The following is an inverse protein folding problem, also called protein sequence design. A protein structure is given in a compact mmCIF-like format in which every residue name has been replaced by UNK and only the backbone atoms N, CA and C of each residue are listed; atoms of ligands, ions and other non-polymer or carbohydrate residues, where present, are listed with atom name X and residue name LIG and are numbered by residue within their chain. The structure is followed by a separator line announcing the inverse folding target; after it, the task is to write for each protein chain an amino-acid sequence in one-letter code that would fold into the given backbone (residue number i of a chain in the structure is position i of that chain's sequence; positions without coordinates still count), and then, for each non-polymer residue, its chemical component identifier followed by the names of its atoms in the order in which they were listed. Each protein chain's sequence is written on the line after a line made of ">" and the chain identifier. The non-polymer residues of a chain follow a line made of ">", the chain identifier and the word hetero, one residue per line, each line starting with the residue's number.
data_IF_395833493635
#
_entry.id   IF_395833493635
#
_cell.length_a   1.000
_cell.length_b   1.000
_cell.length_c   1.000
_cell.angle_alpha   90.00
_cell.angle_beta   90.00
_cell.angle_gamma   90.00
#
_symmetry.space_group_name_H-M   'P 1'
#
loop_
_entity.id
_entity.type
_entity.pdbx_description
1 polymer ?
#
# COMPACT_ATOMS: atom_id res chain seq x y z
N UNK A 1 56.40 -11.85 24.70
CA UNK A 1 55.23 -13.25 25.04
C UNK A 1 54.09 -12.33 24.56
N UNK A 2 53.69 -11.45 25.05
CA UNK A 2 52.02 -10.89 24.69
C UNK A 2 51.56 -10.78 23.04
N UNK A 3 51.78 -10.92 22.06
CA UNK A 3 51.75 -10.41 20.66
C UNK A 3 51.40 -11.93 20.13
N UNK A 4 52.60 -13.14 20.77
CA UNK A 4 51.77 -14.36 20.39
C UNK A 4 50.75 -15.00 20.42
N UNK A 5 50.21 -14.27 21.63
CA UNK A 5 49.17 -15.10 22.33
C UNK A 5 47.57 -14.20 22.03
N UNK A 6 47.84 -12.92 21.25
CA UNK A 6 46.68 -12.04 20.54
C UNK A 6 46.75 -12.48 19.17
N UNK A 7 47.58 -13.23 18.31
CA UNK A 7 47.75 -13.45 16.87
C UNK A 7 46.91 -15.13 16.81
N UNK A 8 47.66 -15.99 18.22
CA UNK A 8 46.61 -17.60 18.60
C UNK A 8 45.14 -16.69 18.47
N UNK A 9 44.49 -15.73 19.41
CA UNK A 9 43.36 -15.42 19.35
C UNK A 9 42.59 -15.43 18.05
N UNK A 10 43.18 -14.28 17.73
CA UNK A 10 42.71 -14.05 16.17
C UNK A 10 42.32 -15.33 15.20
N UNK A 11 43.57 -15.54 14.97
CA UNK A 11 43.56 -17.04 14.45
C UNK A 11 42.41 -18.05 14.65
N UNK A 12 42.23 -17.91 15.90
CA UNK A 12 41.06 -18.89 16.05
C UNK A 12 39.92 -18.95 16.06
N UNK A 13 39.15 -16.89 16.35
CA UNK A 13 38.09 -16.86 15.97
C UNK A 13 37.74 -16.49 14.49
N UNK A 14 38.88 -16.37 13.23
CA UNK A 14 38.43 -16.77 12.22
C UNK A 14 38.62 -18.14 11.56
N UNK A 15 39.06 -19.22 12.36
CA UNK A 15 38.92 -20.48 11.76
C UNK A 15 37.51 -20.74 12.26
N UNK A 16 36.78 -20.34 13.03
CA UNK A 16 35.33 -20.72 13.37
C UNK A 16 34.85 -19.77 12.68
N UNK A 17 34.86 -18.69 12.01
CA UNK A 17 33.90 -18.03 11.39
C UNK A 17 33.93 -18.53 10.05
N UNK A 18 35.62 -18.84 9.53
CA UNK A 18 35.21 -19.56 7.77
C UNK A 18 34.35 -21.03 8.05
N UNK A 19 34.66 -21.44 9.89
CA UNK A 19 33.92 -23.06 9.31
C UNK A 19 32.32 -23.38 9.27
N UNK A 20 31.89 -21.95 9.64
CA UNK A 20 30.33 -21.46 10.03
C UNK A 20 29.82 -20.93 8.66
N UNK A 21 30.74 -20.19 8.11
CA UNK A 21 30.30 -19.76 6.43
C UNK A 21 30.29 -20.90 5.78
N UNK A 22 31.54 -21.52 5.62
CA UNK A 22 31.56 -22.84 4.80
C UNK A 22 30.07 -24.30 5.26
N UNK A 23 29.86 -23.80 6.18
CA UNK A 23 28.52 -25.12 6.75
C UNK A 23 27.38 -24.77 6.31
N UNK A 24 26.83 -23.07 6.32
CA UNK A 24 26.10 -22.56 5.72
C UNK A 24 25.91 -22.41 4.24
N UNK A 25 27.08 -22.44 3.71
CA UNK A 25 26.99 -22.18 1.71
C UNK A 25 27.12 -23.64 1.44
N UNK A 26 27.26 -24.90 1.93
CA UNK A 26 27.10 -26.27 1.70
C UNK A 26 25.99 -26.86 2.13
N UNK A 27 25.02 -26.53 2.88
CA UNK A 27 24.20 -26.94 3.77
C UNK A 27 22.69 -26.48 2.63
N UNK A 28 22.37 -25.94 1.69
CA UNK A 28 21.84 -25.29 1.34
C UNK A 28 21.83 -25.98 -0.49
N UNK A 29 21.76 -27.36 -0.77
CA UNK A 29 21.30 -27.99 -2.41
C UNK A 29 20.06 -27.21 -2.25
N UNK A 30 20.03 -26.34 -3.09
CA UNK A 30 18.80 -25.68 -3.70
C UNK A 30 18.65 -26.76 -5.24
N UNK A 31 17.42 -27.37 -5.17
CA UNK A 31 17.35 -27.88 -6.57
C UNK A 31 17.95 -27.07 -7.50
N UNK A 32 18.33 -27.32 -8.44
CA UNK A 32 18.86 -26.78 -10.01
C UNK A 32 17.11 -26.62 -10.56
N UNK A 33 16.17 -25.84 -10.25
CA UNK A 33 15.14 -25.23 -11.65
C UNK A 33 16.03 -24.47 -12.84
N UNK A 34 16.51 -25.26 -13.30
CA UNK A 34 16.91 -24.78 -14.87
C UNK A 34 16.10 -25.66 -15.66
N UNK A 35 15.04 -25.13 -16.28
CA UNK A 35 14.56 -25.08 -18.04
C UNK A 35 13.77 -26.65 -17.88
N UNK A 36 12.47 -27.34 -17.30
CA UNK A 36 11.65 -27.97 -17.33
C UNK A 36 10.56 -27.50 -17.62
N UNK A 37 9.60 -28.10 -19.07
CA UNK A 37 8.50 -27.57 -19.34
C UNK A 37 7.28 -28.09 -18.01
N UNK A 38 6.58 -26.37 -17.88
CA UNK A 38 5.16 -26.93 -16.91
C UNK A 38 4.14 -27.52 -16.60
N UNK A 39 4.57 -28.88 -18.28
CA UNK A 39 3.73 -29.53 -18.31
C UNK A 39 2.97 -30.71 -18.22
N UNK A 40 4.27 -31.49 -17.14
CA UNK A 40 4.14 -32.69 -16.89
C UNK A 40 3.94 -32.54 -14.94
N UNK A 41 3.18 -31.94 -14.63
CA UNK A 41 2.85 -31.91 -13.29
C UNK A 41 1.55 -32.67 -12.50
N UNK A 42 1.13 -33.30 -13.99
CA UNK A 42 -0.47 -33.67 -13.60
C UNK A 42 -0.22 -35.91 -14.11
N UNK A 43 0.60 -35.96 -14.45
CA UNK A 43 0.92 -37.74 -14.31
C UNK A 43 1.75 -38.10 -13.08
N UNK A 44 2.17 -37.63 -12.30
CA UNK A 44 2.78 -38.60 -10.91
C UNK A 44 1.69 -39.51 -10.70
N UNK A 45 2.00 -40.99 -10.78
CA UNK A 45 0.98 -41.63 -10.05
C UNK A 45 0.73 -41.81 -8.72
N UNK A 46 -0.16 -41.43 -8.63
CA UNK A 46 -0.72 -41.95 -7.04
C UNK A 46 0.37 -42.28 -6.06
N UNK A 47 1.23 -42.00 -5.10
CA UNK A 47 1.26 -42.53 -3.83
C UNK A 47 0.14 -43.82 -3.21
N UNK A 48 0.33 -44.67 -2.67
CA UNK A 48 -0.18 -45.67 -2.07
C UNK A 48 -0.40 -45.31 -0.62
N UNK A 49 -1.39 -44.59 -0.62
CA UNK A 49 -1.40 -43.92 1.18
C UNK A 49 -1.53 -45.39 1.76
N UNK A 50 -1.03 -45.65 2.83
CA UNK A 50 -0.69 -46.51 3.73
C UNK A 50 -2.14 -46.48 4.34
N UNK A 51 -3.73 -47.42 4.27
CA UNK A 51 -4.31 -47.43 5.16
C UNK A 51 -4.02 -48.28 6.16
N UNK A 52 -4.37 -47.80 7.24
CA UNK A 52 -4.14 -48.19 8.77
C UNK A 52 -5.64 -49.25 9.07
N UNK A 53 -5.29 -50.53 8.93
CA UNK A 53 -6.49 -51.89 9.37
C UNK A 53 -6.06 -52.28 10.85
N UNK A 54 -6.99 -52.29 11.46
CA UNK A 54 -7.36 -52.85 12.71
C UNK A 54 -6.91 -54.74 12.54
N UNK A 55 -6.68 -55.19 13.54
CA UNK A 55 -6.35 -56.89 13.42
C UNK A 55 -7.09 -57.65 12.96
N UNK A 56 -8.42 -57.20 12.26
CA UNK A 56 -9.55 -58.00 11.49
C UNK A 56 -9.25 -57.41 10.00
N UNK A 57 -8.24 -56.74 9.71
CA UNK A 57 -8.51 -55.87 8.21
C UNK A 57 -9.28 -55.04 8.12
N UNK A 58 -10.24 -54.05 8.72
CA UNK A 58 -11.17 -53.60 8.14
C UNK A 58 -10.45 -51.87 8.91
N UNK A 59 -10.41 -50.63 7.64
CA UNK A 59 -10.30 -49.33 7.82
C UNK A 59 -10.20 -48.59 9.27
N UNK A 60 -9.89 -48.45 9.92
CA UNK A 60 -10.01 -47.76 10.60
C UNK A 60 -10.39 -46.06 11.17
N UNK A 61 -10.26 -45.72 9.87
CA UNK A 61 -10.37 -43.92 9.34
C UNK A 61 -11.39 -44.54 7.99
N UNK A 62 -12.68 -44.12 8.31
CA UNK A 62 -13.27 -44.81 6.52
C UNK A 62 -14.82 -43.71 6.83
N UNK A 63 -15.24 -43.11 5.80
CA UNK A 63 -16.71 -42.73 5.73
C UNK A 63 -17.32 -43.99 5.65
N UNK A 64 -18.35 -43.87 6.53
CA UNK A 64 -19.61 -45.12 6.56
C UNK A 64 -20.20 -45.80 4.80
N UNK A 65 -20.25 -47.04 4.87
CA UNK A 65 -20.43 -47.36 3.68
C UNK A 65 -22.08 -47.17 3.21
N UNK A 66 -22.15 -45.94 2.52
CA UNK A 66 -23.34 -45.57 1.99
C UNK A 66 -23.94 -46.27 1.04
N UNK A 67 -24.53 -47.17 0.62
CA UNK A 67 -25.11 -48.14 -0.38
C UNK A 67 -25.67 -47.39 -1.29
N UNK A 68 -25.25 -45.97 -2.12
CA UNK A 68 -25.77 -45.15 -2.98
C UNK A 68 -26.32 -46.07 -4.19
N UNK A 69 -27.69 -46.95 -4.26
CA UNK A 69 -28.13 -46.81 -5.02
C UNK A 69 -28.15 -46.02 -6.38
N UNK A 70 -27.18 -46.11 -7.46
CA UNK A 70 -27.19 -45.19 -8.65
C UNK A 70 -28.96 -44.68 -9.34
N UNK A 71 -29.35 -44.35 -9.13
CA UNK A 71 -30.12 -43.16 -9.95
C UNK A 71 -29.77 -43.44 -11.61
N UNK A 72 -30.82 -44.19 -11.61
CA UNK A 72 -30.76 -44.53 -13.54
C UNK A 72 -31.18 -43.04 -14.03
N UNK A 73 -30.26 -42.09 -13.82
CA UNK A 73 -30.87 -40.94 -14.92
C UNK A 73 -31.29 -41.32 -16.43
N UNK A 74 -31.64 -42.10 -16.94
CA UNK A 74 -31.70 -42.11 -18.49
C UNK A 74 -32.96 -42.80 -18.82
N UNK A 75 -33.39 -42.98 -17.42
CA UNK A 75 -35.20 -43.30 -17.59
C UNK A 75 -35.79 -42.75 -17.79
N UNK A 76 -35.43 -41.04 -17.25
CA UNK A 76 -36.18 -40.27 -17.97
C UNK A 76 -35.54 -39.30 -18.59
N UNK A 77 -34.97 -39.70 -19.38
CA UNK A 77 -34.55 -38.30 -20.48
C UNK A 77 -35.00 -38.57 -21.95
N UNK A 78 -35.83 -37.28 -21.74
CA UNK A 78 -36.57 -37.17 -23.04
C UNK A 78 -35.86 -36.81 -24.18
N UNK A 79 -35.79 -37.40 -25.25
CA UNK A 79 -35.37 -37.09 -26.25
C UNK A 79 -35.49 -35.89 -27.29
N UNK A 80 -35.43 -34.65 -26.93
CA UNK A 80 -35.53 -33.73 -27.75
C UNK A 80 -34.77 -33.23 -28.91
N UNK A 81 -35.20 -32.83 -29.78
CA UNK A 81 -35.03 -32.43 -30.81
C UNK A 81 -34.14 -31.58 -30.83
N UNK A 82 -32.67 -31.99 -31.46
CA UNK A 82 -31.58 -31.26 -31.71
C UNK A 82 -31.74 -30.56 -32.77
N UNK A 83 -32.37 -29.24 -31.69
CA UNK A 83 -32.18 -27.65 -32.52
C UNK A 83 -30.81 -27.61 -32.88
N UNK A 84 -30.44 -27.60 -34.22
CA UNK A 84 -29.09 -27.37 -34.77
C UNK A 84 -28.74 -25.47 -34.36
N UNK A 85 -28.49 -25.29 -33.35
CA UNK A 85 -28.41 -24.16 -32.11
C UNK A 85 -26.81 -23.81 -33.03
N UNK A 86 -26.33 -23.31 -34.32
CA UNK A 86 -24.99 -22.24 -34.64
C UNK A 86 -24.58 -21.86 -33.31
N UNK A 87 -23.95 -22.61 -32.06
CA UNK A 87 -23.14 -21.80 -31.42
C UNK A 87 -21.93 -21.01 -32.09
N UNK A 88 -22.63 -19.69 -32.16
CA UNK A 88 -20.99 -18.55 -32.67
C UNK A 88 -20.29 -18.43 -31.61
N UNK A 89 -20.32 -18.94 -30.17
CA UNK A 89 -19.21 -19.09 -29.21
C UNK A 89 -18.10 -19.90 -29.23
N UNK A 90 -17.95 -20.76 -30.74
CA UNK A 90 -17.35 -22.10 -30.72
C UNK A 90 -16.01 -21.08 -31.68
N UNK A 91 -16.31 -19.89 -32.63
CA UNK A 91 -15.38 -19.09 -33.32
C UNK A 91 -15.05 -17.98 -31.78
N UNK A 92 -13.77 -18.91 -30.44
CA UNK A 92 -13.22 -17.99 -30.43
C UNK A 92 -12.12 -16.94 -30.96
N UNK A 93 -12.69 -15.71 -31.11
CA UNK A 93 -11.60 -15.04 -31.72
C UNK A 93 -10.40 -15.60 -31.66
N UNK A 94 -9.75 -15.20 -32.89
CA UNK A 94 -7.93 -15.68 -32.82
C UNK A 94 -7.08 -14.20 -32.21
N UNK A 95 -6.95 -14.75 -31.17
CA UNK A 95 -6.27 -13.80 -30.72
C UNK A 95 -4.58 -13.15 -30.98
N UNK A 96 -4.80 -12.33 -32.15
CA UNK A 96 -3.59 -12.11 -32.29
C UNK A 96 -2.88 -11.92 -31.55
N UNK A 97 -1.34 -12.25 -31.49
CA UNK A 97 -0.48 -11.72 -30.90
C UNK A 97 -0.46 -10.17 -30.71
N UNK A 98 -0.47 -9.53 -29.68
CA UNK A 98 -0.79 -8.45 -29.53
C UNK A 98 1.00 -8.13 -29.64
N UNK A 99 1.95 -7.71 -30.68
CA UNK A 99 3.19 -7.27 -30.83
C UNK A 99 3.25 -5.66 -30.54
N UNK A 100 3.36 -5.63 -28.89
CA UNK A 100 3.41 -3.83 -28.62
C UNK A 100 4.93 -3.70 -29.02
N UNK A 101 5.28 -3.11 -30.30
CA UNK A 101 6.05 -2.70 -30.48
C UNK A 101 6.57 -1.44 -29.66
N UNK A 102 7.42 -1.13 -28.82
CA UNK A 102 7.36 -0.19 -27.96
C UNK A 102 7.65 0.93 -28.84
N UNK A 103 6.56 2.06 -28.97
CA UNK A 103 6.52 3.55 -29.63
C UNK A 103 7.96 4.17 -28.87
N UNK A 104 9.15 4.51 -29.59
CA UNK A 104 10.17 5.28 -29.71
C UNK A 104 9.54 6.82 -28.76
N UNK A 105 10.19 7.17 -27.42
CA UNK A 105 9.83 8.73 -27.64
C UNK A 105 8.31 8.29 -26.76
N UNK A 106 8.10 7.25 -26.32
CA UNK A 106 6.54 7.12 -25.13
C UNK A 106 7.39 6.74 -23.93
N UNK A 107 8.35 6.73 -23.40
CA UNK A 107 8.66 6.04 -21.98
C UNK A 107 8.79 7.55 -21.46
N UNK A 108 7.79 6.77 -20.12
CA UNK A 108 7.66 7.78 -18.93
C UNK A 108 8.87 8.16 -18.25
N UNK A 109 9.11 9.51 -17.45
CA UNK A 109 10.08 9.85 -16.62
C UNK A 109 9.71 10.49 -15.13
N UNK A 110 10.02 10.75 -14.76
CA UNK A 110 9.79 11.35 -13.51
C UNK A 110 11.35 11.64 -12.64
N UNK A 111 11.45 12.70 -12.29
CA UNK A 111 12.56 13.73 -11.69
C UNK A 111 11.26 14.28 -10.22
N UNK A 112 12.90 14.04 -9.33
CA UNK A 112 12.30 14.50 -8.08
C UNK A 112 13.15 15.85 -7.32
N UNK A 113 12.96 16.70 -7.04
CA UNK A 113 13.73 17.82 -6.30
C UNK A 113 13.20 18.25 -4.71
N UNK A 114 13.82 18.11 -3.62
CA UNK A 114 13.71 18.59 -2.61
C UNK A 114 12.86 20.17 -2.27
N UNK A 115 12.21 20.33 -1.58
CA UNK A 115 11.60 21.44 -1.17
C UNK A 115 11.04 21.65 0.31
N UNK A 116 10.74 22.79 0.72
CA UNK A 116 10.59 23.01 2.26
C UNK A 116 9.83 22.39 2.70
N UNK A 117 10.47 22.04 4.51
CA UNK A 117 9.53 21.16 4.97
C UNK A 117 9.46 19.82 4.69
N UNK A 118 10.60 19.26 3.92
CA UNK A 118 11.08 17.78 3.47
C UNK A 118 9.56 17.43 2.76
N UNK A 119 9.76 18.51 1.83
CA UNK A 119 8.52 18.16 0.09
C UNK A 119 9.25 17.45 -0.19
N UNK A 120 8.46 17.22 -1.42
CA UNK A 120 9.40 16.89 -3.08
C UNK A 120 8.34 17.16 -4.07
N UNK A 121 9.11 18.32 -4.83
CA UNK A 121 8.51 18.30 -6.15
C UNK A 121 8.97 17.74 -7.16
N UNK A 122 7.59 16.94 -7.41
CA UNK A 122 7.93 15.73 -8.74
C UNK A 122 7.38 16.55 -10.09
N UNK A 123 8.47 16.18 -10.90
CA UNK A 123 7.76 16.01 -12.72
C UNK A 123 7.81 15.16 -12.87
N UNK A 124 6.61 15.03 -13.88
CA UNK A 124 6.88 13.59 -14.44
C UNK A 124 6.00 14.11 -16.16
N UNK A 125 6.86 13.16 -16.96
CA UNK A 125 7.02 13.22 -18.54
C UNK A 125 6.41 12.11 -18.88
N UNK A 126 5.76 12.63 -20.16
CA UNK A 126 4.76 10.75 -20.33
C UNK A 126 4.32 11.40 -21.77
N UNK A 127 5.06 11.49 -22.37
CA UNK A 127 4.14 12.30 -23.98
C UNK A 127 3.49 11.77 -24.55
N UNK A 128 3.09 10.08 -24.26
CA UNK A 128 1.88 9.91 -25.17
C UNK A 128 0.98 9.47 -24.44
N UNK A 129 0.42 9.74 -22.93
CA UNK A 129 -0.07 9.75 -22.31
C UNK A 129 -1.00 10.93 -21.49
N UNK A 130 -1.65 11.54 -22.31
CA UNK A 130 -2.08 13.05 -22.53
C UNK A 130 -3.18 13.25 -21.66
N UNK A 131 -3.51 13.90 -20.76
CA UNK A 131 -5.01 14.42 -19.76
C UNK A 131 -5.08 12.89 -19.36
N UNK A 132 -4.19 12.35 -19.05
CA UNK A 132 -4.65 10.66 -18.26
C UNK A 132 -4.54 10.92 -16.64
N UNK A 133 -4.69 10.13 -16.20
CA UNK A 133 -5.36 10.35 -14.84
C UNK A 133 -3.82 9.40 -14.43
N UNK A 134 -3.19 9.14 -13.73
CA UNK A 134 -2.04 8.26 -12.85
C UNK A 134 -1.93 8.95 -10.96
N UNK A 135 -1.09 7.64 -10.58
CA UNK A 135 -0.68 7.92 -8.80
C UNK A 135 0.87 7.75 -8.76
N UNK A 136 0.92 8.23 -7.63
CA UNK A 136 2.16 8.51 -7.38
C UNK A 136 2.05 7.90 -5.90
N UNK A 137 2.95 6.49 -5.77
CA UNK A 137 3.45 5.77 -4.90
C UNK A 137 4.21 6.29 -3.74
N UNK A 138 4.18 6.40 -2.67
CA UNK A 138 5.09 6.13 -1.68
C UNK A 138 5.14 6.32 -0.29
N UNK A 139 5.74 4.95 0.27
CA UNK A 139 5.76 4.35 1.85
C UNK A 139 4.40 4.45 2.20
N UNK A 140 3.31 3.86 1.49
CA UNK A 140 1.92 3.83 2.16
C UNK A 140 1.22 4.89 1.33
N UNK A 141 1.23 5.95 1.47
CA UNK A 141 1.20 6.92 0.56
C UNK A 141 0.65 7.05 -0.94
N UNK A 142 -0.62 7.31 -1.34
CA UNK A 142 -1.03 7.12 -3.16
C UNK A 142 -1.92 8.32 -2.88
N UNK A 143 -1.52 9.01 -4.23
CA UNK A 143 -1.74 10.38 -4.25
C UNK A 143 -1.92 10.69 -6.00
N UNK A 144 -3.32 10.69 -6.59
CA UNK A 144 -3.77 10.76 -7.58
C UNK A 144 -3.46 12.02 -8.52
N UNK A 145 -3.15 12.19 -9.77
CA UNK A 145 -2.97 13.34 -9.79
C UNK A 145 -3.01 13.24 -11.86
N UNK A 146 -3.53 14.36 -12.68
CA UNK A 146 -3.99 13.94 -14.36
C UNK A 146 -2.77 14.74 -14.66
N UNK A 147 -2.14 14.39 -16.12
CA UNK A 147 -1.37 14.64 -16.83
C UNK A 147 -2.18 15.99 -17.59
N UNK A 148 -0.89 17.03 -18.43
CA UNK A 148 -1.38 17.62 -19.01
C UNK A 148 -1.73 17.31 -20.88
N UNK A 149 -2.55 18.41 -21.44
CA UNK A 149 -2.40 17.74 -23.03
C UNK A 149 -1.04 17.45 -23.46
N UNK A 150 -0.24 17.69 -23.06
CA UNK A 150 1.52 17.13 -23.66
C UNK A 150 1.85 16.33 -22.73
N UNK A 151 1.43 15.49 -22.02
CA UNK A 151 1.79 14.28 -20.56
C UNK A 151 2.48 15.04 -20.23
N UNK A 152 2.48 15.96 -19.97
CA UNK A 152 3.81 16.43 -18.56
C UNK A 152 2.54 16.80 -17.02
N UNK A 153 2.96 16.56 -15.98
CA UNK A 153 2.46 16.93 -14.33
C UNK A 153 3.20 17.44 -13.61
N UNK A 154 3.17 18.55 -12.87
CA UNK A 154 4.02 18.65 -11.61
C UNK A 154 3.15 18.81 -10.18
N UNK A 155 3.63 18.12 -9.11
CA UNK A 155 2.91 17.52 -8.09
C UNK A 155 4.20 17.42 -6.77
N UNK A 156 3.42 17.68 -5.54
CA UNK A 156 4.18 17.92 -4.23
C UNK A 156 3.84 16.82 -3.87
N UNK A 157 4.70 15.77 -3.31
CA UNK A 157 4.65 14.84 -2.19
C UNK A 157 5.43 15.09 -0.92
N UNK A 158 4.99 14.49 -0.08
CA UNK A 158 5.58 15.13 1.10
C UNK A 158 6.75 13.65 1.09
N UNK A 159 7.54 13.69 2.08
CA UNK A 159 8.81 12.45 1.69
C UNK A 159 8.31 12.34 3.39
N UNK A 160 8.35 11.09 3.40
CA UNK A 160 7.15 10.05 5.24
C UNK A 160 8.92 9.16 5.38
N UNK A 161 9.93 8.73 4.57
CA UNK A 161 11.41 8.41 4.75
C UNK A 161 12.11 9.17 4.40
N UNK A 162 13.53 9.29 5.12
CA UNK A 162 14.64 10.38 4.55
C UNK A 162 15.01 9.65 3.35
N UNK A 163 15.28 7.92 2.99
CA UNK A 163 15.39 7.45 1.38
C UNK A 163 13.92 7.53 0.52
N UNK A 164 13.84 8.24 0.25
CA UNK A 164 12.34 8.35 -0.47
C UNK A 164 12.59 8.02 -1.86
N UNK A 165 11.83 6.82 -2.58
CA UNK A 165 11.21 6.46 -3.77
C UNK A 165 9.93 6.57 -3.94
N UNK A 166 9.61 7.13 -4.96
CA UNK A 166 8.63 7.70 -5.61
C UNK A 166 8.34 6.68 -6.82
N UNK A 167 7.08 6.10 -6.85
CA UNK A 167 6.61 5.41 -8.29
C UNK A 167 5.80 5.65 -9.29
N UNK A 168 5.61 6.15 -10.24
CA UNK A 168 4.68 6.78 -11.02
C UNK A 168 3.99 5.34 -11.96
N UNK A 169 2.41 5.24 -12.03
CA UNK A 169 1.59 4.38 -12.05
C UNK A 169 0.75 4.97 -12.76
N UNK A 170 0.65 4.23 -14.45
CA UNK A 170 -0.69 4.99 -15.02
C UNK A 170 -1.44 3.44 -15.37
N UNK A 171 -2.37 3.14 -15.03
CA UNK A 171 -3.71 2.38 -15.17
C UNK A 171 -3.13 0.65 -14.44
N UNK A 172 -2.59 1.08 -13.31
CA UNK A 172 -2.05 0.61 -12.07
C UNK A 172 -0.97 -0.24 -13.03
N UNK A 173 -0.22 0.02 -13.66
CA UNK A 173 1.30 -0.33 -14.22
C UNK A 173 2.61 0.61 -14.03
N UNK A 174 3.16 0.43 -13.34
CA UNK A 174 4.76 1.30 -12.73
C UNK A 174 5.26 1.63 -14.12
N UNK A 175 5.42 2.89 -14.63
CA UNK A 175 6.03 3.52 -15.85
C UNK A 175 7.37 4.46 -15.25
N UNK A 176 7.29 4.87 -14.50
CA UNK A 176 8.69 5.42 -13.56
C UNK A 176 8.63 5.38 -12.16
N UNK A 177 9.89 5.60 -11.66
CA UNK A 177 10.16 5.67 -10.51
C UNK A 177 11.43 6.76 -10.36
N UNK A 178 11.46 7.04 -9.21
CA UNK A 178 12.99 8.23 -8.70
C UNK A 178 13.00 8.03 -7.08
N UNK A 179 14.53 8.12 -7.19
CA UNK A 179 14.58 7.97 -5.70
C UNK A 179 15.18 9.04 -5.12
N UNK A 180 15.12 9.95 -3.95
CA UNK A 180 15.81 10.53 -3.22
C UNK A 180 16.03 10.99 -2.39
N UNK A 181 17.62 11.56 -1.73
CA UNK A 181 17.59 11.61 -0.13
C UNK A 181 17.00 12.98 0.35
N UNK A 182 16.10 12.89 1.65
CA UNK A 182 15.95 13.75 1.69
C UNK A 182 15.85 14.34 3.62
N UNK A 183 16.96 14.09 4.32
CA UNK A 183 17.35 14.23 5.39
C UNK A 183 16.74 15.13 6.21
N UNK A 184 16.06 16.32 5.66
CA UNK A 184 15.35 17.59 6.40
C UNK A 184 13.85 16.55 7.10
N UNK A 185 13.51 15.64 6.90
CA UNK A 185 12.59 14.79 7.71
C UNK A 185 13.04 14.45 8.45
N UNK A 186 14.17 14.26 9.29
CA UNK A 186 14.34 14.34 10.91
C UNK A 186 14.07 15.17 11.59
N UNK A 187 13.09 16.47 10.85
CA UNK A 187 13.11 17.77 11.81
C UNK A 187 11.61 17.56 11.95
N UNK A 188 10.79 16.97 11.61
CA UNK A 188 9.55 16.45 11.33
C UNK A 188 8.98 15.42 12.21
N UNK A 189 7.74 15.50 12.35
CA UNK A 189 6.69 14.72 12.65
C UNK A 189 5.82 14.54 11.81
N UNK A 190 4.92 13.67 11.04
CA UNK A 190 3.84 13.63 9.91
C UNK A 190 2.87 12.64 10.55
N UNK A 191 1.55 13.46 10.03
CA UNK A 191 0.01 12.52 10.21
C UNK A 191 -0.50 12.78 8.83
N UNK A 192 -0.74 11.67 8.32
CA UNK A 192 -1.12 11.96 6.73
C UNK A 192 -2.76 10.93 7.24
N UNK A 193 -4.31 11.18 6.51
CA UNK A 193 -5.11 11.30 6.39
C UNK A 193 -5.18 11.06 4.58
N UNK A 194 -5.57 9.45 4.48
CA UNK A 194 -5.53 9.24 2.67
C UNK A 194 -6.65 8.88 2.22
N UNK A 195 -7.59 9.09 1.33
CA UNK A 195 -8.86 8.07 1.12
C UNK A 195 -8.95 8.54 -0.38
N UNK A 196 -9.97 7.62 -0.72
CA UNK A 196 -10.16 7.45 -2.09
C UNK A 196 -11.66 7.49 -2.60
N UNK A 197 -12.21 8.29 -1.88
CA UNK A 197 -13.97 8.69 -2.00
C UNK A 197 -14.34 10.09 -2.34
N UNK A 198 -15.19 10.45 -2.57
CA UNK A 198 -15.99 11.71 -2.68
C UNK A 198 -16.25 11.94 -1.12
N UNK A 199 -15.87 11.70 -0.11
CA UNK A 199 -16.23 11.85 1.17
C UNK A 199 -15.85 13.36 1.80
N UNK A 200 -14.94 13.94 1.12
CA UNK A 200 -14.18 15.21 1.50
C UNK A 200 -13.77 15.11 2.76
N UNK A 201 -12.92 14.18 3.28
CA UNK A 201 -12.71 14.02 4.83
C UNK A 201 -11.48 15.09 4.87
N UNK A 202 -11.37 15.35 6.42
CA UNK A 202 -10.28 16.35 6.80
C UNK A 202 -9.58 15.83 8.13
N UNK A 203 -8.25 16.24 8.15
CA UNK A 203 -7.06 15.88 9.26
C UNK A 203 -7.28 17.44 10.40
N UNK A 204 -7.28 17.35 11.57
CA UNK A 204 -7.82 18.06 12.52
C UNK A 204 -6.48 18.24 13.33
N UNK A 205 -5.60 18.88 13.42
CA UNK A 205 -4.69 18.58 14.50
C UNK A 205 -4.88 20.30 15.64
N UNK A 206 -5.51 19.15 16.80
CA UNK A 206 -5.26 20.41 17.71
C UNK A 206 -3.65 20.46 18.63
N UNK A 207 -3.38 21.81 18.63
CA UNK A 207 -2.25 21.51 19.27
C UNK A 207 -1.83 22.02 20.29
N UNK A 208 -1.39 21.98 21.62
CA UNK A 208 -1.08 22.42 23.12
C UNK A 208 -2.48 22.31 23.81
N UNK A 209 -3.72 21.25 23.53
CA UNK A 209 -4.88 21.59 24.15
C UNK A 209 -5.93 22.25 23.89
N UNK A 210 -5.31 22.79 22.03
CA UNK A 210 -6.39 23.83 21.72
C UNK A 210 -8.24 22.58 21.06
N UNK A 211 -9.35 23.91 21.33
CA UNK A 211 -10.51 23.25 20.27
C UNK A 211 -10.07 23.93 19.73
N UNK A 212 -11.42 23.38 18.88
CA UNK A 212 -11.92 23.58 17.42
C UNK A 212 -12.15 25.27 17.52
N UNK A 213 -11.43 25.66 16.33
CA UNK A 213 -11.18 27.27 16.01
C UNK A 213 -10.25 27.91 16.51
N UNK A 214 -9.73 27.43 17.79
CA UNK A 214 -8.55 28.29 18.74
C UNK A 214 -7.22 28.17 17.46
N UNK A 215 -6.56 29.00 18.03
CA UNK A 215 -5.39 29.14 17.16
C UNK A 215 -4.35 28.41 16.85
N UNK A 216 -4.47 27.39 17.95
CA UNK A 216 -3.98 25.81 17.94
C UNK A 216 -4.87 24.87 16.88
N UNK A 217 -5.59 24.96 16.63
CA UNK A 217 -6.63 24.35 15.63
C UNK A 217 -5.55 24.49 14.38
N UNK A 218 -5.03 22.98 14.02
CA UNK A 218 -4.84 23.60 12.38
C UNK A 218 -5.01 22.32 11.29
N UNK A 219 -5.71 22.61 10.40
CA UNK A 219 -6.30 22.03 9.52
C UNK A 219 -6.46 22.67 8.07
N UNK A 220 -7.46 22.17 6.95
CA UNK A 220 -7.39 22.74 5.49
C UNK A 220 -7.39 24.00 5.54
N UNK A 221 -8.30 24.98 6.54
CA UNK A 221 -8.33 26.48 6.25
C UNK A 221 -7.60 27.19 7.49
N UNK A 222 -6.51 26.51 7.77
CA UNK A 222 -5.27 27.28 8.43
C UNK A 222 -4.16 27.75 7.28
N UNK A 223 -4.06 28.98 7.54
CA UNK A 223 -3.43 29.71 6.99
C UNK A 223 -1.86 29.71 6.94
N UNK A 224 -1.58 28.37 8.00
CA UNK A 224 -0.07 28.32 8.12
C UNK A 224 1.11 27.48 6.83
N UNK A 225 2.32 28.04 6.69
CA UNK A 225 2.89 27.48 5.30
C UNK A 225 3.88 26.53 5.99
N UNK A 226 4.72 26.17 5.12
CA UNK A 226 6.11 25.44 4.94
C UNK A 226 7.10 26.04 5.45
N UNK A 227 7.02 27.52 5.37
CA UNK A 227 8.18 28.52 5.34
C UNK A 227 7.85 28.60 6.93
N UNK A 228 6.40 28.81 7.30
CA UNK A 228 6.11 29.02 8.60
C UNK A 228 6.84 27.94 10.04
N UNK A 229 6.18 26.52 9.51
CA UNK A 229 6.89 25.41 9.56
C UNK A 229 8.09 24.84 9.86
N UNK A 230 9.00 25.45 8.79
CA UNK A 230 10.73 25.93 8.88
C UNK A 230 11.13 26.24 9.83
N UNK A 231 10.12 27.60 9.98
CA UNK A 231 10.64 28.36 11.09
C UNK A 231 10.47 27.93 12.56
N UNK A 232 9.82 26.93 12.37
CA UNK A 232 9.64 26.20 14.03
C UNK A 232 8.63 27.19 14.82
N UNK A 233 7.29 28.06 13.52
CA UNK A 233 6.31 28.67 14.49
C UNK A 233 4.75 27.80 14.80
N UNK A 234 4.64 26.87 13.67
CA UNK A 234 3.60 26.46 14.10
C UNK A 234 3.50 24.86 13.29
N UNK A 235 2.68 23.97 12.71
CA UNK A 235 2.04 22.80 11.90
C UNK A 235 1.60 24.05 10.49
N UNK A 236 1.85 23.24 9.58
CA UNK A 236 0.85 23.20 8.32
C UNK A 236 0.23 21.62 8.08
N UNK A 237 -0.96 22.24 7.31
CA UNK A 237 -1.73 21.28 6.61
C UNK A 237 -1.32 21.19 4.90
N UNK A 238 -1.15 20.52 4.34
CA UNK A 238 -1.38 20.24 2.95
C UNK A 238 -2.41 19.01 2.38
N UNK A 239 -2.85 19.49 1.74
CA UNK A 239 -3.66 18.80 0.81
C UNK A 239 -3.09 18.38 -0.40
N UNK A 240 -3.14 17.10 -1.00
CA UNK A 240 -2.51 16.55 -2.27
C UNK A 240 -3.48 15.31 -2.99
N UNK A 241 -3.21 15.56 -4.02
CA UNK A 241 -4.27 14.64 -5.02
C UNK A 241 -5.50 15.61 -6.24
N UNK A 242 -5.60 14.42 -6.48
CA UNK A 242 -6.65 14.94 -7.81
C UNK A 242 -8.40 14.29 -7.29
N UNK A 243 -9.44 14.89 -7.60
CA UNK A 243 -10.68 15.08 -7.01
C UNK A 243 -11.13 14.17 -8.80
N UNK A 244 -10.94 14.34 -9.27
CA UNK A 244 -11.38 14.20 -10.75
C UNK A 244 -10.68 13.50 -11.91
N UNK A 245 -9.40 12.37 -11.04
CA UNK A 245 -9.20 11.66 -11.52
C UNK A 245 -9.63 10.19 -10.97
N UNK A 246 -9.85 9.25 -11.93
CA UNK A 246 -10.53 8.01 -12.65
C UNK A 246 -10.70 7.25 -10.97
N UNK A 247 -9.32 7.22 -9.93
CA UNK A 247 -9.55 7.10 -8.40
C UNK A 247 -8.91 8.15 -7.76
N UNK A 248 -9.60 8.88 -7.33
CA UNK A 248 -9.41 9.94 -6.75
C UNK A 248 -8.55 9.96 -5.51
N UNK A 249 -7.18 8.95 -5.08
CA UNK A 249 -6.81 9.22 -4.08
C UNK A 249 -5.81 10.16 -3.55
N UNK A 250 -6.67 10.93 -2.41
CA UNK A 250 -6.37 12.27 -2.06
C UNK A 250 -5.48 12.25 -0.44
N UNK A 251 -4.89 12.83 0.16
CA UNK A 251 -4.46 12.97 1.36
C UNK A 251 -4.46 14.43 2.03
N UNK A 252 -4.90 14.54 3.26
CA UNK A 252 -4.42 16.25 3.55
C UNK A 252 -3.06 15.25 5.04
N UNK A 253 -2.03 15.87 4.75
CA UNK A 253 -0.50 15.70 5.80
C UNK A 253 -0.39 17.19 6.32
N UNK A 254 -0.18 16.52 7.67
CA UNK A 254 -0.23 17.29 8.84
C UNK A 254 1.57 17.07 8.90
N UNK A 255 2.24 18.36 8.84
CA UNK A 255 3.90 18.00 9.29
C UNK A 255 4.04 19.52 10.67
N UNK A 256 4.71 18.90 11.24
CA UNK A 256 4.59 19.51 12.66
C UNK A 256 6.25 19.55 12.94
N UNK A 257 6.77 20.18 13.91
CA UNK A 257 8.65 20.27 13.68
C UNK A 257 8.82 18.97 14.74
N UNK A 258 10.00 18.51 14.90
CA UNK A 258 9.81 17.20 15.60
C UNK A 258 9.59 16.91 16.68
N UNK A 259 9.67 16.15 17.80
CA UNK A 259 9.48 15.68 19.40
C UNK A 259 8.07 16.34 20.28
N UNK A 260 7.46 16.85 19.28
CA UNK A 260 5.85 17.32 19.69
C UNK A 260 4.39 16.82 19.61
N UNK A 261 4.67 15.64 18.78
CA UNK A 261 3.81 13.95 18.71
C UNK A 261 3.74 13.21 19.66
N UNK A 262 4.67 13.30 20.38
CA UNK A 262 5.34 12.41 22.06
C UNK A 262 5.18 12.78 23.37
N UNK A 263 4.66 14.47 23.51
CA UNK A 263 5.03 15.14 24.39
C UNK A 263 3.73 15.06 25.14
N UNK A 264 3.39 14.56 26.94
CA UNK A 264 2.39 14.69 27.65
C UNK A 264 1.43 16.14 27.03
N UNK A 265 1.65 16.99 26.16
CA UNK A 265 0.61 17.64 25.66
C UNK A 265 0.53 17.63 24.18
N UNK A 266 0.30 16.51 23.68
CA UNK A 266 0.83 15.78 22.20
C UNK A 266 -0.80 17.05 21.68
N UNK A 267 -0.39 16.89 20.06
CA UNK A 267 -1.30 16.93 19.16
C UNK A 267 -2.53 16.08 19.15
N UNK A 268 -3.33 16.44 19.76
CA UNK A 268 -4.76 15.72 19.24
C UNK A 268 -5.45 15.63 17.78
N UNK A 269 -5.13 14.46 17.32
CA UNK A 269 -5.49 14.35 15.57
C UNK A 269 -7.28 13.69 15.62
N UNK A 270 -7.90 14.55 14.91
CA UNK A 270 -8.78 14.02 14.47
C UNK A 270 -9.33 13.91 13.01
N UNK A 271 -10.30 13.02 12.51
CA UNK A 271 -10.90 13.12 11.24
C UNK A 271 -12.14 13.77 11.51
N UNK A 272 -11.76 14.74 10.48
CA UNK A 272 -13.34 15.41 9.99
C UNK A 272 -14.13 14.97 8.90
N UNK A 273 -15.67 14.70 8.83
CA UNK A 273 -16.11 14.44 7.63
C UNK A 273 -17.28 14.45 7.22
N UNK A 274 -17.73 15.50 6.59
CA UNK A 274 -18.89 15.83 6.24
C UNK A 274 -19.79 14.76 6.36
N UNK A 275 -20.94 15.07 6.87
CA UNK A 275 -22.18 13.92 6.66
C UNK A 275 -22.95 14.47 5.58
N UNK A 276 -22.81 13.10 4.36
CA UNK A 276 -24.13 13.55 3.08
C UNK A 276 -24.72 12.52 2.58
N UNK A 277 -25.80 12.75 1.95
CA UNK A 277 -27.04 11.50 1.66
C UNK A 277 -26.12 10.48 1.18
N UNK A 278 -25.02 10.91 0.30
CA UNK A 278 -24.29 9.48 -0.14
C UNK A 278 -23.30 8.42 1.04
N UNK A 279 -23.20 9.21 2.20
CA UNK A 279 -22.36 8.37 3.21
C UNK A 279 -22.67 8.20 4.58
N UNK A 280 -24.46 8.53 4.87
CA UNK A 280 -24.69 8.48 5.77
C UNK A 280 -25.13 7.37 6.42
N UNK A 281 -24.65 6.99 7.29
CA UNK A 281 -25.33 5.53 7.92
C UNK A 281 -24.81 4.03 7.66
N UNK A 282 -23.62 4.32 7.22
CA UNK A 282 -22.65 3.54 6.60
C UNK A 282 -21.53 3.81 7.17
N UNK A 283 -20.40 2.80 6.71
CA UNK A 283 -19.06 2.35 7.09
C UNK A 283 -18.33 3.66 5.42
N UNK A 284 -16.97 4.19 6.52
CA UNK A 284 -16.39 4.73 5.18
C UNK A 284 -14.80 4.65 5.44
N UNK A 285 -14.22 3.79 4.06
CA UNK A 285 -13.10 3.52 4.57
C UNK A 285 -11.98 4.52 4.30
N UNK A 286 -10.97 4.80 5.10
CA UNK A 286 -9.61 5.67 4.81
C UNK A 286 -8.54 4.71 4.89
N UNK A 287 -7.18 5.58 4.82
CA UNK A 287 -5.92 5.21 6.15
C UNK A 287 -5.26 6.47 6.49
N UNK A 288 -4.45 5.93 7.33
CA UNK A 288 -3.53 7.34 8.64
C UNK A 288 -1.70 6.84 7.85
N UNK A 289 -1.37 7.10 7.62
CA UNK A 289 0.32 7.05 7.88
C UNK A 289 0.46 7.91 8.80
N UNK A 290 1.76 7.15 10.24
CA UNK A 290 2.19 8.52 10.86
C UNK A 290 4.04 7.93 10.77
N UNK A 291 4.63 9.36 10.80
CA UNK A 291 6.01 9.07 11.09
C UNK A 291 6.59 10.05 11.76
N UNK A 292 7.77 9.70 13.04
CA UNK A 292 8.16 10.64 13.49
C UNK A 292 9.86 10.58 13.19
N UNK A 293 10.37 11.78 12.65
CA UNK A 293 11.14 12.17 11.99
C UNK A 293 12.20 10.99 11.33
N UNK A 294 10.96 10.45 10.22
CA UNK A 294 11.54 9.72 9.30
C UNK A 294 11.92 7.90 9.60
N UNK A 295 11.69 8.12 11.35
CA UNK A 295 12.59 6.54 11.88
C UNK A 295 11.40 5.48 11.97
N UNK A 296 9.94 6.27 12.59
CA UNK A 296 9.35 5.14 12.83
C UNK A 296 7.84 5.49 11.34
N UNK A 297 7.92 4.71 11.03
CA UNK A 297 6.41 4.45 9.54
C UNK A 297 5.28 3.36 10.17
N UNK A 298 4.22 3.92 10.87
CA UNK A 298 3.26 3.53 10.90
C UNK A 298 2.00 3.89 9.67
N UNK A 299 1.55 2.57 8.95
CA UNK A 299 0.42 2.84 8.00
C UNK A 299 -0.64 1.74 8.47
N UNK A 300 -2.26 2.33 8.32
CA UNK A 300 -3.08 1.89 9.11
C UNK A 300 -4.24 2.01 8.15
N UNK A 301 -4.90 1.41 7.94
CA UNK A 301 -5.85 1.15 7.36
C UNK A 301 -7.46 1.68 8.33
N UNK A 302 -8.05 2.31 8.10
CA UNK A 302 -9.48 2.66 9.61
C UNK A 302 -10.28 2.62 8.68
N UNK A 303 -11.94 2.53 9.02
CA UNK A 303 -13.03 2.23 8.66
C UNK A 303 -13.84 3.01 9.68
N UNK A 304 -14.54 4.24 9.32
CA UNK A 304 -15.39 5.34 10.23
C UNK A 304 -16.83 4.94 9.90
N UNK A 305 -17.41 4.88 11.13
CA UNK A 305 -18.63 4.31 10.95
C UNK A 305 -19.21 5.89 11.20
N UNK A 306 -20.16 6.54 9.87
CA UNK A 306 -20.67 7.72 9.36
C UNK A 306 -22.12 7.76 10.01
N UNK A 307 -22.08 8.81 10.58
CA UNK A 307 -23.51 8.72 11.60
C UNK A 307 -25.08 8.90 10.62
N UNK A 308 -26.15 8.72 11.83
CA UNK A 308 -27.63 9.00 10.77
C UNK A 308 -27.62 9.88 9.84
N UNK A 309 -28.64 9.54 8.79
CA UNK A 309 -28.79 10.53 7.10
C UNK A 309 -29.65 11.63 8.12
N UNK A 310 -30.14 11.53 9.15
CA UNK A 310 -30.99 13.05 9.77
C UNK A 310 -29.77 14.15 10.21
N UNK A 311 -28.36 13.56 10.04
CA UNK A 311 -27.87 14.86 10.51
C UNK A 311 -26.58 15.25 9.31
N UNK A 312 -27.63 14.95 7.74
CA UNK A 312 -27.00 15.43 6.56
C UNK A 312 -26.38 16.81 6.85
N UNK A 313 -25.47 17.47 6.48
CA UNK A 313 -24.61 18.92 6.76
C UNK A 313 -23.88 18.90 7.73
N UNK A 314 -23.80 18.36 8.86
CA UNK A 314 -23.29 18.40 9.70
C UNK A 314 -21.89 17.70 9.56
N UNK A 315 -20.51 18.18 10.08
CA UNK A 315 -19.54 17.31 9.88
C UNK A 315 -19.05 16.34 11.69
N UNK A 316 -18.64 15.75 11.05
CA UNK A 316 -18.71 14.50 12.36
C UNK A 316 -17.01 14.64 12.52
N UNK A 317 -16.85 14.23 13.68
CA UNK A 317 -15.09 14.67 13.71
C UNK A 317 -15.07 13.42 15.24
N UNK A 318 -13.85 12.39 14.77
CA UNK A 318 -13.74 10.99 15.08
C UNK A 318 -12.08 11.15 15.59
N UNK A 319 -12.45 10.41 16.76
CA UNK A 319 -11.13 10.79 17.70
C UNK A 319 -10.31 9.29 17.17
N UNK A 320 -9.29 9.10 17.93
CA UNK A 320 -8.53 7.90 18.15
C UNK A 320 -8.82 6.99 16.83
N UNK A 321 -8.14 7.34 15.53
CA UNK A 321 -7.61 6.92 14.26
C UNK A 321 -6.50 7.03 14.34
N UNK A 322 -5.66 7.82 14.77
CA UNK A 322 -4.26 8.22 14.68
C UNK A 322 -3.50 6.98 16.15
N UNK A 323 -2.27 6.54 15.99
CA UNK A 323 -1.56 5.80 16.82
C UNK A 323 -0.82 6.78 17.79
N UNK A 324 -0.57 5.78 18.99
CA UNK A 324 -0.45 6.94 20.19
C UNK A 324 1.59 7.04 19.29
N UNK A 325 2.30 7.59 19.16
CA UNK A 325 3.66 6.67 18.64
C UNK A 325 4.34 6.52 19.92
N UNK A 326 4.18 7.19 21.31
CA UNK A 326 5.29 6.85 22.44
C UNK A 326 4.70 5.36 22.88
N UNK A 327 3.74 5.07 22.64
CA UNK A 327 4.10 3.53 22.88
C UNK A 327 4.38 2.86 21.51
N UNK A 328 4.84 3.08 20.59
CA UNK A 328 5.53 2.18 20.04
C UNK A 328 7.04 2.68 19.43
N UNK A 329 7.31 3.16 20.28
CA UNK A 329 9.00 3.51 20.44
C UNK A 329 9.64 2.92 21.45
N UNK A 330 8.76 1.65 22.35
CA UNK A 330 9.41 1.13 23.55
C UNK A 330 9.57 -0.14 23.16
#
# INVERSE_FOLDING_TARGET
>A
MSRLKTIKTIASTLAIALSIGFAAQYGETTPNMVGGDVSETYNKAPRSLMLSTNSEGQAVFGVPNIVTTPLNHSANAQRVVAVDTVYTEFDSPQFQSIMALPMSGCNATVTARREPAALVSLRVSAPCLTNKSFVVSHSGLRVAATTDRRGNAQIVMPALVPAASFEVSFDNILKAATEIFVPELRRYDRAVLQWSTQDNMRLHALEHGAQIGDPGHVWSASFHTAEDTRAGKNGFVLFVGDAAADIPYRAEVYTFPEGQMNRNSGVDLRVGVTVTAANCGREVDAGTIQTNSGQTLVVKDITLEMPVCDQVGEVTLIRNKFTNLAVVSN
#
